data_IF_546607778315
#
_entry.id   IF_546607778315
#
_cell.length_a   1.000
_cell.length_b   1.000
_cell.length_c   1.000
_cell.angle_alpha   90.00
_cell.angle_beta   90.00
_cell.angle_gamma   90.00
#
_symmetry.space_group_name_H-M   'P 1'
#
loop_
_entity.id
_entity.type
_entity.pdbx_description
1 polymer ?
#
# COMPACT_ATOMS: atom_id res chain seq x y z
N UNK A 1 -28.59 -2.04 10.95
CA UNK A 1 -27.99 -1.40 9.60
C UNK A 1 -26.41 -1.45 9.74
N UNK A 2 -25.30 -1.95 9.61
CA UNK A 2 -24.17 -1.63 9.62
C UNK A 2 -23.72 -0.11 8.86
N UNK A 3 -22.96 0.34 9.29
CA UNK A 3 -22.62 1.48 8.69
C UNK A 3 -21.51 1.27 7.83
N UNK A 4 -21.80 0.50 6.59
CA UNK A 4 -20.80 0.65 5.89
C UNK A 4 -20.23 1.91 4.96
N UNK A 5 -18.75 1.91 4.94
CA UNK A 5 -18.14 2.75 4.79
C UNK A 5 -18.49 3.39 3.43
N UNK A 6 -18.84 4.71 2.91
CA UNK A 6 -19.25 5.34 1.71
C UNK A 6 -18.46 5.26 0.81
N UNK A 7 -17.03 4.53 0.89
CA UNK A 7 -15.95 4.55 -0.02
C UNK A 7 -15.45 3.09 -0.05
N UNK A 8 -14.69 2.76 -0.51
CA UNK A 8 -13.87 1.72 -0.86
C UNK A 8 -12.38 2.31 -1.27
N UNK A 9 -11.28 1.26 -1.38
CA UNK A 9 -9.96 1.73 -1.43
C UNK A 9 -9.38 0.32 -2.19
N UNK A 10 -8.78 0.35 -3.36
CA UNK A 10 -8.02 -0.55 -3.42
C UNK A 10 -7.17 -1.77 -2.01
N UNK A 11 -7.21 -1.18 -1.15
CA UNK A 11 -5.99 -1.88 0.23
C UNK A 11 -7.60 -2.84 0.37
N UNK A 12 -8.98 -1.84 0.64
CA UNK A 12 -10.02 -2.46 1.34
C UNK A 12 -10.25 -4.01 0.42
N UNK A 13 -10.54 -3.68 -1.11
CA UNK A 13 -10.42 -4.77 -2.13
C UNK A 13 -9.42 -6.20 -1.75
N UNK A 14 -8.36 -5.54 -1.74
CA UNK A 14 -7.33 -6.51 -1.45
C UNK A 14 -7.55 -7.40 0.03
N UNK A 15 -7.44 -6.75 0.98
CA UNK A 15 -8.27 -7.71 2.27
C UNK A 15 -9.69 -8.22 2.20
N UNK A 16 -10.65 -7.81 1.21
CA UNK A 16 -11.66 -8.36 1.10
C UNK A 16 -11.68 -10.05 0.40
N UNK A 17 -10.50 -9.79 -1.40
CA UNK A 17 -10.25 -10.70 -1.59
C UNK A 17 -9.06 -11.42 -1.07
N UNK A 18 -8.70 -11.25 -0.16
CA UNK A 18 -7.47 -12.03 0.45
C UNK A 18 -8.32 -13.29 1.52
N UNK A 19 -9.71 -12.05 2.19
CA UNK A 19 -10.42 -12.93 3.09
C UNK A 19 -11.37 -12.02 3.45
N UNK A 20 -12.54 -12.49 2.73
CA UNK A 20 -14.27 -11.45 2.87
C UNK A 20 -14.55 -11.50 4.51
N UNK A 21 -14.31 -12.59 5.38
CA UNK A 21 -14.24 -12.67 7.32
C UNK A 21 -13.64 -11.62 7.42
N UNK A 22 -12.35 -11.20 7.19
CA UNK A 22 -10.90 -10.55 8.06
C UNK A 22 -11.60 -9.16 7.34
N UNK A 23 -12.08 -8.84 5.84
CA UNK A 23 -12.45 -7.61 5.66
C UNK A 23 -13.74 -7.03 6.28
N UNK A 24 -14.98 -8.34 6.77
CA UNK A 24 -15.56 -8.27 8.02
C UNK A 24 -15.32 -7.25 9.07
N UNK A 25 -14.89 -8.47 10.19
CA UNK A 25 -13.74 -8.06 11.26
C UNK A 25 -13.02 -6.64 11.17
N UNK A 26 -12.09 -6.35 10.62
CA UNK A 26 -11.31 -5.40 10.33
C UNK A 26 -12.25 -3.99 9.61
N UNK A 27 -12.75 -3.97 8.74
CA UNK A 27 -13.01 -2.47 8.00
C UNK A 27 -15.07 -2.22 8.05
N UNK A 28 -15.39 -3.58 8.94
CA UNK A 28 -16.91 -2.90 8.85
C UNK A 28 -16.78 -3.38 10.89
N UNK A 29 -16.57 -3.73 11.17
CA UNK A 29 -16.57 -3.85 13.24
C UNK A 29 -15.43 -3.41 13.37
N UNK A 30 -14.33 -2.41 12.82
CA UNK A 30 -13.46 -2.15 13.07
C UNK A 30 -12.32 -2.55 14.18
N UNK A 31 -12.17 -4.36 14.35
CA UNK A 31 -10.98 -4.65 15.28
C UNK A 31 -9.87 -4.65 14.62
N UNK A 32 -9.11 -3.96 15.80
CA UNK A 32 -7.66 -3.40 14.67
C UNK A 32 -6.73 -4.51 14.84
N UNK A 33 -5.88 -5.14 13.80
CA UNK A 33 -4.81 -5.59 13.75
C UNK A 33 -4.04 -4.88 14.38
N UNK A 34 -2.91 -5.76 15.45
CA UNK A 34 -1.74 -4.84 16.03
C UNK A 34 -0.88 -4.05 15.43
N UNK A 35 -0.35 -2.91 15.71
CA UNK A 35 0.12 -1.93 14.50
C UNK A 35 1.50 -2.30 15.29
N UNK A 36 2.51 -2.64 13.69
CA UNK A 36 3.85 -2.93 13.25
C UNK A 36 4.74 -2.44 12.77
N UNK A 37 6.02 -2.04 13.23
CA UNK A 37 6.98 -1.44 12.89
C UNK A 37 7.20 -1.44 11.48
N UNK A 38 7.17 -1.81 10.76
CA UNK A 38 6.46 -2.08 9.12
C UNK A 38 6.06 -1.48 8.52
N UNK A 39 4.71 -0.78 8.92
CA UNK A 39 3.54 -0.35 8.70
C UNK A 39 4.08 1.64 8.73
N UNK A 40 4.99 1.71 9.90
CA UNK A 40 5.07 2.74 10.17
C UNK A 40 7.29 2.98 9.17
N UNK A 41 7.66 2.24 9.22
CA UNK A 41 8.89 2.27 8.63
C UNK A 41 8.56 2.37 6.60
N UNK A 42 7.42 1.38 6.41
CA UNK A 42 6.78 1.86 4.67
C UNK A 42 6.47 3.51 4.53
N UNK A 43 5.11 3.98 5.44
CA UNK A 43 4.92 4.97 5.24
C UNK A 43 5.96 6.25 5.37
N UNK A 44 7.21 5.83 6.55
CA UNK A 44 8.49 6.77 6.45
C UNK A 44 9.15 6.99 5.21
N UNK A 45 8.99 5.75 4.34
CA UNK A 45 9.88 5.76 3.51
C UNK A 45 8.85 6.96 2.24
N UNK A 46 7.79 5.94 2.18
CA UNK A 46 7.11 7.06 0.77
C UNK A 46 7.14 8.58 1.33
N UNK A 47 6.49 8.93 2.56
CA UNK A 47 6.76 10.28 2.92
C UNK A 47 8.74 10.82 2.69
N UNK A 48 9.59 10.10 2.95
CA UNK A 48 10.55 10.78 2.54
C UNK A 48 10.77 10.37 1.34
N UNK A 49 10.59 9.77 0.37
CA UNK A 49 10.68 9.46 -1.36
C UNK A 49 9.59 10.77 -2.03
N UNK A 50 8.00 11.04 -1.05
CA UNK A 50 7.30 12.70 -1.60
C UNK A 50 8.18 13.97 -1.16
N UNK A 51 8.84 13.71 -0.10
CA UNK A 51 9.75 15.32 0.18
C UNK A 51 10.81 15.31 -0.94
N UNK A 52 11.61 14.48 -1.08
CA UNK A 52 12.39 14.23 -1.78
C UNK A 52 11.86 14.90 -3.43
N UNK A 53 10.94 14.38 -3.76
CA UNK A 53 10.49 14.66 -5.00
C UNK A 53 9.92 16.24 -5.52
N UNK A 54 8.87 17.15 -4.00
CA UNK A 54 8.58 18.23 -3.89
C UNK A 54 9.42 18.55 -3.50
N UNK A 55 10.52 18.71 -2.71
CA UNK A 55 10.89 19.94 -2.13
C UNK A 55 12.46 19.41 -2.45
N UNK A 56 12.98 19.68 -3.46
CA UNK A 56 14.71 19.03 -3.36
C UNK A 56 15.95 19.96 -3.22
N UNK A 57 14.95 21.19 -3.14
CA UNK A 57 16.07 21.88 -1.94
C UNK A 57 16.08 22.39 -0.88
N UNK A 58 14.59 21.74 -0.53
CA UNK A 58 14.87 22.42 1.40
C UNK A 58 15.66 21.71 1.96
N UNK A 59 16.42 20.29 1.67
CA UNK A 59 17.26 19.60 2.44
C UNK A 59 18.61 19.74 2.43
N UNK A 60 19.67 19.60 3.54
CA UNK A 60 21.18 19.70 2.88
C UNK A 60 21.41 18.43 2.32
N UNK A 61 20.94 17.28 3.29
CA UNK A 61 21.32 16.34 3.21
C UNK A 61 20.37 15.41 2.78
N UNK A 62 20.32 14.02 2.23
CA UNK A 62 19.09 12.96 2.82
C UNK A 62 19.11 12.41 4.23
N UNK A 63 19.99 12.57 4.77
CA UNK A 63 19.63 11.87 6.28
C UNK A 63 19.21 12.90 7.12
N UNK A 64 18.84 14.58 6.86
CA UNK A 64 17.96 15.51 7.14
C UNK A 64 16.88 15.16 6.90
N UNK A 65 16.69 14.86 5.55
CA UNK A 65 15.18 14.83 5.21
C UNK A 65 14.55 13.65 5.43
N UNK A 66 15.42 12.25 6.03
CA UNK A 66 14.93 10.91 6.43
C UNK A 66 14.26 11.16 7.79
N UNK A 67 15.44 11.71 8.71
CA UNK A 67 14.89 12.61 9.79
C UNK A 67 13.58 12.92 10.45
N UNK A 68 13.67 14.05 9.35
CA UNK A 68 11.88 15.08 9.24
C UNK A 68 10.77 13.14 9.14
N UNK A 69 11.33 12.80 8.09
CA UNK A 69 10.00 12.10 7.48
C UNK A 69 9.72 10.99 8.61
N UNK A 70 11.18 10.49 9.61
CA UNK A 70 10.97 9.19 10.01
C UNK A 70 9.78 9.36 11.73
N UNK A 71 10.84 10.31 12.07
CA UNK A 71 10.22 11.01 13.25
C UNK A 71 8.73 11.13 13.35
N UNK A 72 8.65 12.57 12.35
CA UNK A 72 7.05 12.79 11.80
C UNK A 72 5.86 11.48 11.82
N UNK A 73 6.54 10.50 10.97
CA UNK A 73 5.92 9.05 10.82
C UNK A 73 5.69 8.60 11.93
N UNK A 74 6.82 8.49 13.16
CA UNK A 74 6.60 7.21 14.29
C UNK A 74 5.93 8.33 15.14
N UNK A 75 5.71 9.52 15.05
CA UNK A 75 4.75 10.49 16.05
C UNK A 75 3.49 10.11 15.72
N UNK A 76 2.94 10.32 14.59
CA UNK A 76 2.00 10.30 14.24
C UNK A 76 1.05 8.75 14.55
N UNK A 77 1.63 7.42 14.17
CA UNK A 77 1.58 6.52 14.18
C UNK A 77 1.40 6.14 15.96
N UNK A 78 2.11 7.12 16.38
CA UNK A 78 1.97 6.65 18.47
C UNK A 78 1.04 7.15 18.42
N UNK A 79 0.63 8.40 18.19
CA UNK A 79 -0.27 9.25 18.53
C UNK A 79 -1.72 8.27 18.20
N UNK A 80 -1.76 7.32 17.14
CA UNK A 80 -2.94 6.44 16.84
C UNK A 80 -3.22 5.04 17.16
N UNK A 81 -2.12 4.70 17.35
CA UNK A 81 -1.61 3.32 17.70
C UNK A 81 -1.10 2.96 18.65
N UNK A 82 -0.73 3.54 19.97
CA UNK A 82 -0.47 3.66 21.22
C UNK A 82 1.41 3.49 21.10
N UNK A 83 2.19 3.68 22.14
CA UNK A 83 3.06 3.25 22.51
C UNK A 83 4.16 2.21 21.61
N UNK A 84 4.66 2.75 21.17
CA UNK A 84 6.07 2.14 20.25
C UNK A 84 6.74 0.61 20.82
N UNK A 85 6.83 0.59 21.90
CA UNK A 85 7.53 -0.74 22.67
C UNK A 85 6.12 -1.78 22.46
N UNK A 86 5.17 -1.51 22.51
CA UNK A 86 3.79 -2.85 22.58
C UNK A 86 3.66 -2.71 20.92
N UNK A 87 4.63 -2.56 19.96
CA UNK A 87 4.29 -2.68 18.11
C UNK A 87 5.06 -3.97 18.18
N UNK A 88 4.52 -4.55 16.75
CA UNK A 88 5.21 -6.13 16.76
C UNK A 88 6.26 -5.42 15.34
N UNK A 89 6.96 -6.32 15.77
CA UNK A 89 8.36 -6.55 15.43
C UNK A 89 8.64 -8.08 14.19
N UNK A 90 9.15 -8.25 13.47
CA UNK A 90 9.63 -9.32 12.67
C UNK A 90 10.84 -9.64 12.34
N UNK A 91 11.70 -10.59 13.68
CA UNK A 91 12.98 -11.24 13.41
C UNK A 91 13.94 -9.96 13.89
N UNK A 92 14.90 -9.53 13.47
CA UNK A 92 15.43 -8.46 13.50
C UNK A 92 15.40 -6.89 12.44
N UNK A 93 13.69 -6.84 12.14
CA UNK A 93 13.21 -6.05 11.81
C UNK A 93 12.81 -4.79 12.83
N UNK A 94 13.33 -4.19 13.83
CA UNK A 94 12.87 -3.50 14.64
C UNK A 94 13.32 -2.02 14.11
N UNK A 95 12.48 -1.16 15.14
CA UNK A 95 12.35 0.54 15.18
C UNK A 95 14.01 0.84 14.54
N UNK A 96 15.40 -0.04 14.96
CA UNK A 96 16.56 0.72 14.83
C UNK A 96 16.76 0.31 13.64
N UNK A 97 16.38 -0.94 12.95
CA UNK A 97 16.68 -1.62 11.85
C UNK A 97 15.65 -0.90 10.84
N UNK A 98 15.23 -0.15 10.58
CA UNK A 98 13.96 0.17 10.09
C UNK A 98 14.57 1.44 9.61
N UNK A 99 14.90 2.46 10.94
CA UNK A 99 15.79 3.63 10.87
C UNK A 99 17.00 3.71 9.91
N UNK A 100 17.82 2.73 10.19
CA UNK A 100 18.66 2.60 9.12
C UNK A 100 18.24 2.24 7.59
N UNK A 101 17.51 1.05 7.43
CA UNK A 101 17.17 0.72 5.94
C UNK A 101 16.40 1.69 5.41
N UNK A 102 15.60 2.14 6.00
CA UNK A 102 14.68 3.27 5.45
C UNK A 102 15.65 4.42 4.66
N UNK A 103 16.71 4.92 5.57
CA UNK A 103 17.48 5.98 4.83
C UNK A 103 18.14 5.14 3.68
N UNK A 104 18.94 4.14 3.88
CA UNK A 104 19.24 3.69 2.38
C UNK A 104 18.10 2.85 1.08
N UNK A 105 16.92 3.09 1.82
CA UNK A 105 15.75 3.11 0.76
C UNK A 105 15.77 4.59 0.15
N UNK A 106 16.27 5.65 0.83
CA UNK A 106 15.64 6.90 0.17
C UNK A 106 17.42 7.43 -0.51
N UNK A 107 18.24 6.82 -0.35
CA UNK A 107 19.23 6.71 -0.96
C UNK A 107 19.65 6.21 -2.62
N UNK A 108 18.36 4.84 -2.36
CA UNK A 108 18.07 4.09 -3.65
C UNK A 108 17.44 4.93 -4.23
N UNK A 109 16.43 5.33 -3.94
CA UNK A 109 15.24 6.72 -4.64
C UNK A 109 16.01 7.49 -5.26
N UNK A 110 17.12 8.36 -4.06
CA UNK A 110 17.56 9.44 -4.92
C UNK A 110 18.52 8.96 -6.36
N UNK A 111 19.47 8.12 -6.11
CA UNK A 111 20.24 7.40 -7.40
C UNK A 111 18.99 7.13 -8.39
N UNK A 112 18.03 6.04 -8.10
CA UNK A 112 16.91 6.18 -9.38
C UNK A 112 16.57 7.09 -10.32
N UNK A 113 16.48 8.46 -9.12
CA UNK A 113 15.95 9.72 -10.04
C UNK A 113 16.83 10.02 -10.69
N UNK A 114 18.22 10.23 -10.22
CA UNK A 114 19.66 10.38 -11.02
C UNK A 114 19.72 9.66 -11.93
N UNK A 115 19.52 8.53 -12.15
CA UNK A 115 19.34 7.52 -13.35
C UNK A 115 18.32 8.00 -14.30
N UNK A 116 17.68 9.41 -14.49
CA UNK A 116 17.35 10.08 -15.96
C UNK A 116 15.27 9.42 -15.76
N UNK A 117 14.93 9.07 -14.18
CA UNK A 117 13.91 9.04 -14.33
C UNK A 117 13.35 10.86 -13.46
N UNK A 118 12.54 11.62 -14.26
CA UNK A 118 11.33 12.29 -14.04
C UNK A 118 10.37 11.85 -13.98
N UNK A 119 9.78 13.10 -12.75
CA UNK A 119 8.30 13.21 -12.30
C UNK A 119 7.48 13.79 -13.42
N UNK A 120 6.57 13.02 -13.56
CA UNK A 120 5.40 13.79 -14.78
C UNK A 120 4.67 14.66 -14.10
N UNK A 121 4.68 16.04 -14.16
CA UNK A 121 4.36 16.78 -14.06
C UNK A 121 3.61 17.03 -12.36
N UNK A 122 3.13 17.00 -11.57
CA UNK A 122 2.65 17.04 -10.29
C UNK A 122 2.30 15.57 -9.53
N UNK A 123 2.60 14.61 -10.36
CA UNK A 123 2.18 13.42 -10.12
C UNK A 123 3.14 12.85 -8.92
N UNK A 124 3.10 12.86 -7.39
CA UNK A 124 3.52 12.60 -6.17
C UNK A 124 2.94 12.59 -5.38
N UNK A 125 2.35 11.05 -5.34
CA UNK A 125 1.09 11.09 -3.75
C UNK A 125 -0.13 11.51 -3.62
N UNK A 126 -0.52 11.59 -5.58
CA UNK A 126 -1.94 12.12 -6.03
C UNK A 126 -3.07 11.24 -5.62
N UNK A 127 -3.92 12.24 -4.86
CA UNK A 127 -4.86 11.43 -4.38
C UNK A 127 -6.38 11.40 -5.18
N UNK A 128 -6.66 10.51 -5.79
CA UNK A 128 -8.19 10.42 -6.29
C UNK A 128 -9.32 9.74 -5.60
N UNK A 129 -10.21 10.41 -5.80
CA UNK A 129 -11.70 9.96 -5.13
C UNK A 129 -12.89 9.84 -6.97
N UNK A 130 -12.63 8.54 -7.36
CA UNK A 130 -13.18 7.94 -8.65
C UNK A 130 -14.40 7.53 -8.04
N UNK A 131 -15.69 8.70 -8.74
CA UNK A 131 -17.09 7.99 -7.94
C UNK A 131 -17.81 6.71 -9.05
N UNK A 132 -18.70 5.70 -8.11
CA UNK A 132 -19.03 5.28 -8.98
C UNK A 132 -20.56 5.08 -8.59
N UNK A 133 -21.42 4.24 -9.39
CA UNK A 133 -23.16 4.33 -8.76
C UNK A 133 -23.36 5.16 -7.62
N UNK A 134 -23.13 4.14 -6.51
CA UNK A 134 -23.19 4.23 -5.33
C UNK A 134 -22.14 4.35 -4.36
N UNK A 135 -21.06 4.68 -4.88
CA UNK A 135 -19.86 4.69 -4.03
C UNK A 135 -18.76 5.08 -4.98
N UNK A 136 -17.73 5.76 -3.80
CA UNK A 136 -16.31 6.08 -4.17
C UNK A 136 -15.18 5.59 -3.91
N UNK A 137 -14.16 5.08 -5.19
CA UNK A 137 -13.35 4.23 -4.76
C UNK A 137 -12.13 5.44 -4.32
N UNK A 138 -11.11 5.64 -3.31
CA UNK A 138 -10.65 6.17 -2.89
C UNK A 138 -8.87 5.87 -2.87
N UNK A 139 -8.14 6.44 -3.83
CA UNK A 139 -6.46 5.71 -3.81
C UNK A 139 -5.58 6.79 -3.92
N UNK A 140 -3.96 6.30 -2.99
CA UNK A 140 -3.63 7.63 -3.77
C UNK A 140 -2.13 6.84 -4.41
N UNK A 141 -1.94 7.66 -5.52
CA UNK A 141 -1.35 7.06 -6.67
C UNK A 141 -0.02 7.79 -6.31
N UNK A 142 1.06 6.93 -6.01
CA UNK A 142 2.68 7.09 -5.39
C UNK A 142 3.01 7.89 -6.20
N UNK A 143 3.45 7.59 -7.65
CA UNK A 143 4.24 8.31 -8.98
C UNK A 143 3.80 8.24 -10.20
N UNK A 144 3.60 9.50 -10.81
CA UNK A 144 3.51 8.79 -12.34
C UNK A 144 5.01 9.97 -12.56
N UNK A 145 5.56 9.27 -13.53
CA UNK A 145 6.78 9.78 -14.04
C UNK A 145 7.04 9.42 -15.30
N UNK A 146 8.42 9.92 -16.02
CA UNK A 146 9.48 9.62 -17.55
C UNK A 146 10.44 9.31 -17.31
N UNK A 147 10.45 8.37 -17.93
CA UNK A 147 11.62 7.71 -18.31
C UNK A 147 12.56 8.23 -19.42
N UNK A 148 13.71 7.28 -19.22
CA UNK A 148 14.99 8.43 -20.17
C UNK A 148 14.23 8.60 -21.65
N UNK A 149 13.78 7.89 -21.78
CA UNK A 149 13.05 8.10 -23.78
C UNK A 149 11.95 8.83 -23.73
N UNK A 150 10.77 9.21 -22.51
CA UNK A 150 10.18 9.84 -22.47
C UNK A 150 9.06 9.62 -22.19
N UNK A 151 8.80 8.15 -22.10
CA UNK A 151 7.55 7.46 -21.91
C UNK A 151 6.79 7.73 -20.19
N UNK A 152 5.79 8.05 -20.47
CA UNK A 152 5.54 8.12 -18.89
C UNK A 152 4.52 6.92 -18.49
N UNK A 153 5.17 6.62 -17.06
CA UNK A 153 5.01 5.07 -16.66
C UNK A 153 4.21 5.44 -15.24
N UNK A 154 3.52 4.37 -14.81
CA UNK A 154 2.68 4.68 -13.60
C UNK A 154 4.24 3.85 -12.41
N UNK A 155 3.99 4.76 -11.34
CA UNK A 155 5.13 3.44 -10.39
C UNK A 155 4.32 3.91 -8.95
N UNK A 156 4.67 2.72 -7.95
CA UNK A 156 4.06 2.16 -7.26
C UNK A 156 5.64 1.87 -6.26
N UNK A 157 5.84 2.29 -5.16
CA UNK A 157 6.69 1.82 -4.44
C UNK A 157 6.73 1.16 -3.24
N UNK A 158 7.72 -0.26 -3.53
CA UNK A 158 7.18 -0.92 -2.43
C UNK A 158 8.29 -1.35 -1.51
N UNK A 159 7.87 -1.38 -0.23
CA UNK A 159 9.35 -1.12 0.80
C UNK A 159 9.32 -2.37 1.58
N UNK A 160 7.99 -3.43 1.60
CA UNK A 160 7.92 -4.60 2.46
C UNK A 160 8.91 -5.92 1.53
N UNK A 161 9.31 -6.84 2.26
CA UNK A 161 10.22 -8.02 1.58
C UNK A 161 9.53 -9.34 1.05
N UNK A 162 8.14 -8.86 1.40
CA UNK A 162 6.83 -9.75 0.81
C UNK A 162 5.53 -8.40 0.44
N UNK A 163 6.30 -7.37 0.10
CA UNK A 163 5.33 -6.90 -0.22
C UNK A 163 4.45 -7.24 -1.80
N UNK A 164 2.97 -7.78 -1.63
CA UNK A 164 2.38 -8.39 -2.77
C UNK A 164 1.85 -7.24 -4.12
N UNK A 165 2.97 -7.54 -4.91
CA UNK A 165 3.25 -7.03 -6.64
C UNK A 165 1.76 -7.36 -7.43
N UNK A 166 0.80 -6.96 -6.88
CA UNK A 166 -0.10 -7.28 -7.55
C UNK A 166 -0.90 -6.56 -9.02
N UNK A 167 -0.66 -7.16 -10.25
CA UNK A 167 -1.56 -6.40 -11.65
C UNK A 167 -2.53 -5.57 -11.35
N UNK A 168 -3.38 -5.42 -10.38
CA UNK A 168 -5.24 -4.99 -10.15
C UNK A 168 -4.75 -3.95 -9.54
N UNK A 169 -3.30 -3.54 -8.49
CA UNK A 169 -3.22 -2.34 -8.15
C UNK A 169 -2.95 -1.28 -9.35
N UNK A 170 -2.06 -1.73 -10.21
CA UNK A 170 -1.28 -1.02 -11.77
C UNK A 170 -2.32 -0.69 -12.45
N UNK A 171 -3.43 -1.75 -12.49
CA UNK A 171 -4.88 -1.30 -13.28
C UNK A 171 -5.88 -0.33 -12.58
N UNK A 172 -5.31 -0.75 -11.57
CA UNK A 172 -6.93 0.01 -10.50
C UNK A 172 -5.80 1.70 -10.86
N UNK A 173 -4.88 2.11 -10.51
CA UNK A 173 -4.32 3.24 -10.97
C UNK A 173 -4.48 3.95 -12.13
N UNK A 174 -3.95 2.92 -13.07
CA UNK A 174 -4.30 3.62 -14.90
C UNK A 174 -5.87 4.12 -15.10
N UNK A 175 -6.58 3.19 -14.83
CA UNK A 175 -7.83 3.21 -15.03
C UNK A 175 -8.55 4.79 -13.97
N UNK A 176 -7.99 5.21 -13.00
CA UNK A 176 -8.48 6.21 -12.20
C UNK A 176 -7.61 7.69 -13.05
N UNK A 177 -6.38 7.33 -13.54
CA UNK A 177 -5.66 8.49 -14.29
C UNK A 177 -6.44 8.83 -15.96
N UNK A 178 -7.09 7.36 -16.42
CA UNK A 178 -7.37 7.50 -17.50
C UNK A 178 -9.00 8.78 -17.33
N UNK A 179 -9.55 8.01 -15.81
CA UNK A 179 -11.12 8.31 -15.69
C UNK A 179 -11.27 9.60 -15.43
N UNK A 180 -10.28 10.00 -14.64
CA UNK A 180 -10.31 11.82 -13.63
C UNK A 180 -9.63 12.46 -14.09
N UNK A 181 -8.45 12.13 -15.17
CA UNK A 181 -7.30 13.20 -15.83
C UNK A 181 -7.59 13.00 -17.16
N UNK A 182 -8.16 12.30 -17.95
CA UNK A 182 -7.54 11.81 -19.13
C UNK A 182 -6.47 11.60 -19.72
N UNK A 183 -5.25 11.20 -18.54
CA UNK A 183 -4.29 10.63 -18.93
C UNK A 183 -4.03 9.00 -19.25
N UNK A 184 -3.59 8.72 -20.34
CA UNK A 184 -3.73 7.14 -20.83
C UNK A 184 -2.31 6.95 -20.51
N UNK A 185 -1.65 5.74 -19.65
CA UNK A 185 -0.36 5.45 -18.87
C UNK A 185 -0.77 3.86 -19.79
N UNK A 186 0.40 3.69 -21.03
CA UNK A 186 0.68 2.18 -21.49
C UNK A 186 1.70 1.22 -20.67
N UNK A 187 2.61 1.64 -19.18
CA UNK A 187 3.44 0.81 -18.90
C UNK A 187 3.20 1.52 -17.39
N UNK A 188 3.24 0.41 -16.50
CA UNK A 188 3.26 0.83 -14.95
C UNK A 188 4.22 -0.27 -14.74
N UNK A 189 4.78 -0.15 -13.54
CA UNK A 189 5.43 -1.19 -12.95
C UNK A 189 5.80 -0.89 -11.06
N UNK A 190 6.27 -1.68 -10.17
CA UNK A 190 6.58 -1.89 -8.99
C UNK A 190 8.26 -0.89 -8.81
N UNK A 191 8.45 -0.19 -8.14
CA UNK A 191 9.88 -0.05 -7.31
C UNK A 191 9.84 -0.49 -6.18
N UNK A 192 11.15 -1.37 -5.82
CA UNK A 192 11.26 -1.65 -5.04
C UNK A 192 12.59 -1.02 -4.45
N UNK A 193 11.91 -0.90 -2.84
CA UNK A 193 13.18 0.35 -2.01
C UNK A 193 13.75 -0.56 -1.37
N UNK A 194 13.83 -1.68 -1.31
CA UNK A 194 14.68 -2.70 -0.37
C UNK A 194 16.41 -3.04 -1.08
N UNK A 195 15.84 -3.24 -2.98
CA UNK A 195 16.71 -3.09 -3.90
C UNK A 195 17.22 -2.46 -4.67
N UNK A 196 16.18 -0.98 -4.83
CA UNK A 196 16.41 -0.40 -5.95
C UNK A 196 15.86 -0.45 -7.54
N UNK A 197 15.17 -1.82 -7.39
CA UNK A 197 14.87 -2.41 -8.63
C UNK A 197 13.44 -2.28 -9.21
N UNK A 198 13.29 -1.80 -10.45
CA UNK A 198 12.28 -1.23 -11.05
C UNK A 198 12.15 -2.70 -11.92
N UNK A 199 10.07 -2.94 -11.59
CA UNK A 199 9.83 -3.76 -12.61
C UNK A 199 8.67 -3.28 -13.22
N UNK A 200 8.94 -3.35 -14.51
CA UNK A 200 8.01 -2.60 -15.54
C UNK A 200 7.07 -3.66 -16.66
N UNK A 201 5.63 -3.59 -16.85
CA UNK A 201 4.57 -3.91 -17.38
C UNK A 201 4.23 -3.19 -17.99
N UNK A 202 3.62 -3.77 -19.21
CA UNK A 202 3.10 -3.40 -20.14
C UNK A 202 1.59 -3.29 -20.12
N UNK A 203 0.68 -2.44 -19.69
CA UNK A 203 -0.33 -2.46 -19.30
C UNK A 203 -1.95 -3.15 -20.41
N UNK A 204 -1.34 -2.60 -21.51
CA UNK A 204 -2.27 -3.43 -22.77
C UNK A 204 -2.96 -4.43 -21.95
N UNK A 205 -2.31 -5.56 -21.48
CA UNK A 205 -2.04 -6.78 -20.53
C UNK A 205 -3.23 -7.02 -19.37
N UNK A 206 -3.46 -6.05 -19.21
CA UNK A 206 -4.20 -5.55 -17.65
C UNK A 206 -5.56 -4.70 -18.17
N UNK A 207 -6.80 -5.82 -17.99
CA UNK A 207 -8.01 -5.30 -18.15
C UNK A 207 -8.50 -4.12 -17.35
N UNK A 208 -8.03 -3.26 -17.61
CA UNK A 208 -8.00 -2.19 -17.54
C UNK A 208 -9.13 -1.11 -17.24
N UNK A 209 -10.06 -1.65 -18.35
CA UNK A 209 -11.66 -1.55 -18.54
C UNK A 209 -12.73 -2.26 -17.31
N UNK A 210 -11.87 -3.64 -16.81
CA UNK A 210 -12.37 -4.33 -16.36
C UNK A 210 -12.27 -3.89 -14.50
N UNK A 211 -11.91 -2.94 -14.28
CA UNK A 211 -11.16 -2.57 -12.68
C UNK A 211 -12.86 -1.86 -12.36
N UNK A 212 -13.67 -1.13 -13.24
CA UNK A 212 -14.84 -0.46 -12.37
C UNK A 212 -15.79 -1.98 -11.96
N UNK A 213 -15.81 -2.76 -12.89
CA UNK A 213 -16.68 -4.19 -12.89
C UNK A 213 -16.00 -4.88 -11.50
N UNK A 214 -14.75 -5.12 -11.52
CA UNK A 214 -14.47 -5.47 -9.94
C UNK A 214 -15.11 -4.67 -8.79
N UNK A 215 -15.04 -3.42 -8.95
CA UNK A 215 -15.06 -2.38 -7.85
C UNK A 215 -16.53 -2.29 -7.64
N UNK A 216 -17.47 -2.65 -8.52
CA UNK A 216 -19.37 -2.43 -8.54
C UNK A 216 -19.07 -4.17 -7.95
N UNK A 217 -18.57 -4.91 -8.53
CA UNK A 217 -18.72 -6.43 -7.34
C UNK A 217 -18.67 -6.70 -6.18
N UNK A 218 -17.35 -5.89 -6.19
CA UNK A 218 -17.05 -5.62 -4.54
C UNK A 218 -18.03 -5.16 -3.73
N UNK A 219 -18.77 -3.54 -4.52
CA UNK A 219 -19.27 -3.01 -3.62
C UNK A 219 -20.88 -3.89 -2.78
N UNK A 220 -21.47 -4.47 -4.36
CA UNK A 220 -22.53 -5.30 -4.13
C UNK A 220 -22.21 -6.17 -3.56
N UNK A 221 -21.21 -6.95 -2.72
CA UNK A 221 -20.85 -7.96 -2.04
C UNK A 221 -21.16 -7.63 -0.84
N UNK A 222 -20.55 -6.27 -0.45
CA UNK A 222 -20.22 -6.15 0.87
C UNK A 222 -21.53 -5.44 0.93
N UNK A 223 -22.27 -4.62 0.61
CA UNK A 223 -23.81 -4.32 0.81
C UNK A 223 -24.89 -5.67 1.32
N UNK A 224 -24.78 -7.20 0.28
CA UNK A 224 -25.45 -7.89 0.36
C UNK A 224 -25.17 -8.65 1.34
N UNK A 225 -23.74 -8.54 2.48
CA UNK A 225 -23.19 -8.86 3.51
C UNK A 225 -22.57 -10.37 3.71
N UNK A 226 -22.23 -9.85 1.47
CA UNK A 226 -21.07 -11.54 1.60
C UNK A 226 -19.90 -11.88 1.72
N UNK A 227 -19.59 -11.94 2.74
CA UNK A 227 -17.80 -12.04 3.50
C UNK A 227 -17.38 -13.86 3.52
N UNK A 228 -17.50 -14.14 2.54
CA UNK A 228 -16.87 -15.78 2.45
C UNK A 228 -15.60 -15.67 3.46
N UNK A 229 -14.96 -16.67 4.36
CA UNK A 229 -13.52 -16.76 4.75
C UNK A 229 -12.91 -17.93 3.89
N UNK A 230 -11.51 -17.31 3.81
CA UNK A 230 -10.24 -18.19 3.21
C UNK A 230 -9.65 -18.62 3.94
N UNK A 231 -9.68 -20.18 4.62
CA UNK A 231 -9.16 -20.34 5.48
C UNK A 231 -7.05 -20.52 5.57
N UNK A 232 -7.67 -20.86 4.15
CA UNK A 232 -6.09 -20.95 3.66
C UNK A 232 -4.88 -20.10 4.14
N UNK A 233 -5.52 -18.34 4.53
CA UNK A 233 -5.07 -17.61 5.23
C UNK A 233 -4.81 -17.53 6.39
N UNK A 234 -5.05 -18.18 7.36
CA UNK A 234 -5.69 -18.08 8.19
C UNK A 234 -4.27 -17.85 9.38
N UNK A 235 -2.82 -18.83 9.24
CA UNK A 235 -1.71 -18.33 9.53
C UNK A 235 -0.72 -17.49 9.50
N UNK A 236 -1.82 -16.80 8.29
CA UNK A 236 -0.88 -14.79 8.64
C UNK A 236 -2.26 -13.84 8.78
N UNK A 237 -3.18 -14.05 9.81
CA UNK A 237 -4.68 -13.46 10.53
C UNK A 237 -4.17 -12.82 11.09
N UNK A 238 -4.04 -11.39 11.50
CA UNK A 238 -3.62 -10.35 12.73
C UNK A 238 -5.34 -10.35 13.51
N UNK A 239 -6.21 -10.77 13.29
CA UNK A 239 -7.78 -10.93 13.56
C UNK A 239 -8.26 -12.24 14.07
N UNK A 240 -7.15 -13.11 13.97
CA UNK A 240 -7.43 -14.63 13.87
C UNK A 240 -8.42 -14.98 15.52
N UNK A 241 -8.35 -14.29 16.97
CA UNK A 241 -8.80 -15.09 17.85
C UNK A 241 -10.01 -14.36 17.99
N UNK A 242 -10.40 -13.26 17.04
CA UNK A 242 -11.96 -12.73 16.75
C UNK A 242 -12.76 -13.72 15.74
N UNK A 243 -12.08 -14.90 15.06
CA UNK A 243 -12.27 -15.25 14.03
C UNK A 243 -13.36 -16.29 14.44
N UNK A 244 -14.42 -16.35 14.04
CA UNK A 244 -16.05 -17.37 14.35
C UNK A 244 -15.92 -18.66 13.31
N UNK A 245 -14.76 -18.94 12.33
CA UNK A 245 -14.37 -19.96 11.19
C UNK A 245 -14.26 -20.50 12.05
N UNK A 246 -12.79 -19.86 13.31
CA UNK A 246 -11.45 -21.11 13.67
C UNK A 246 -11.49 -21.02 15.11
N UNK A 247 -12.47 -20.11 15.80
CA UNK A 247 -12.42 -20.46 17.44
C UNK A 247 -11.31 -19.92 17.97
N UNK A 248 -10.15 -19.06 17.58
CA UNK A 248 -9.18 -18.58 18.15
C UNK A 248 -8.03 -19.59 18.22
N UNK A 249 -8.09 -20.74 17.46
CA UNK A 249 -7.40 -22.23 18.01
C UNK A 249 -6.34 -22.43 16.76
N UNK A 250 -5.67 -21.34 15.99
CA UNK A 250 -4.96 -21.64 15.01
C UNK A 250 -3.22 -20.92 15.87
N UNK A 251 -2.83 -22.35 16.62
CA UNK A 251 -1.74 -21.87 17.21
C UNK A 251 -0.56 -22.32 16.26
N UNK A 252 0.33 -21.16 16.02
CA UNK A 252 1.74 -21.57 14.92
C UNK A 252 2.61 -22.71 15.70
N UNK A 253 2.12 -23.21 17.28
CA UNK A 253 2.95 -24.72 17.69
C UNK A 253 2.49 -25.73 16.92
N UNK A 254 1.59 -25.94 16.07
CA UNK A 254 1.56 -27.01 15.41
C UNK A 254 2.51 -27.96 13.96
N UNK A 255 2.73 -26.33 13.78
CA UNK A 255 3.99 -26.41 12.18
C UNK A 255 5.25 -26.88 12.77
N UNK A 256 5.81 -27.18 13.85
CA UNK A 256 6.94 -27.77 14.15
C UNK A 256 7.28 -28.93 14.65
N UNK A 257 6.51 -30.22 14.45
CA UNK A 257 6.50 -31.54 14.84
C UNK A 257 5.97 -32.52 13.17
N UNK A 258 6.79 -32.07 12.26
CA UNK A 258 6.47 -32.53 11.28
C UNK A 258 7.62 -32.95 10.38
#
# INVERSE_FOLDING_TARGET
MNNLPQHVSYSSLGTFLECGWKYNLTKLQGIQEGHAVWFTGGSAVHKATELYDLNPLKYSTLEELWNEAWFQQVKEDEEINGDMNDWQFRGREDMSWWYGEGLWMLERWADFRANGWGIYKDYVEKQYEVPLVDTTVKMAIDRVMTDFDGNIVLLDIKTGASSQRHPLQLATYAWALRKMDGLEVNKAGFWDARTGHVSIWNLEHLATEKVEEIFLGFDKARKAEIFLPNLSNCGRCGVLSHCKFMNGKYTDKEQNNG
#
